data_IF_121185929904
#
_entry.id   IF_121185929904
#
_cell.length_a   1.000
_cell.length_b   1.000
_cell.length_c   1.000
_cell.angle_alpha   90.00
_cell.angle_beta   90.00
_cell.angle_gamma   90.00
#
_symmetry.space_group_name_H-M   'P 1'
#
loop_
_entity.id
_entity.type
_entity.pdbx_description
1 polymer ?
#
# COMPACT_ATOMS: atom_id res chain seq x y z
N UNK A 1 -0.28 -6.69 18.94
CA UNK A 1 -1.13 -5.61 19.53
C UNK A 1 -1.33 -5.09 17.58
N UNK A 2 -2.89 -5.38 16.95
CA UNK A 2 -2.94 -4.55 15.84
C UNK A 2 -2.69 -3.18 15.66
N UNK A 3 -1.83 -2.93 15.28
CA UNK A 3 -1.51 -1.62 14.55
C UNK A 3 -2.47 -0.84 13.17
N UNK A 4 -3.19 -0.12 13.36
CA UNK A 4 -4.00 0.90 12.28
C UNK A 4 -2.86 1.24 11.19
N UNK A 5 -3.28 0.69 9.71
CA UNK A 5 -2.09 1.41 8.84
C UNK A 5 -2.80 3.38 8.96
N UNK A 6 -3.81 3.42 8.64
CA UNK A 6 -4.35 4.68 8.84
C UNK A 6 -5.38 5.18 9.76
N UNK A 7 -5.19 6.21 10.69
CA UNK A 7 -6.15 6.44 11.77
C UNK A 7 -7.52 6.52 11.72
N UNK A 8 -7.72 6.75 10.52
CA UNK A 8 -9.38 7.15 9.61
C UNK A 8 -9.69 5.84 9.12
N UNK A 9 -8.90 4.64 8.97
CA UNK A 9 -9.69 3.91 8.32
C UNK A 9 -9.42 2.59 8.98
N UNK A 10 -10.33 1.83 8.69
CA UNK A 10 -10.46 -0.06 9.73
C UNK A 10 -9.26 -0.93 9.19
N UNK A 11 -8.42 -0.41 8.55
CA UNK A 11 -7.23 -1.15 8.27
C UNK A 11 -6.31 -1.70 8.96
N UNK A 12 -5.57 -2.52 8.94
CA UNK A 12 -4.34 -2.82 9.95
C UNK A 12 -3.16 -3.29 9.29
N UNK A 13 -2.07 -3.14 9.67
CA UNK A 13 -0.89 -3.76 9.60
C UNK A 13 -0.83 -5.45 9.75
N UNK A 14 -1.39 -6.10 10.31
CA UNK A 14 -1.80 -7.72 10.25
C UNK A 14 -2.27 -7.63 8.82
N UNK A 15 -3.21 -7.03 8.29
CA UNK A 15 -3.71 -7.37 6.76
C UNK A 15 -2.74 -7.35 6.02
N UNK A 16 -1.41 -6.60 5.83
CA UNK A 16 -0.86 -6.62 5.07
C UNK A 16 0.45 -7.61 5.19
N UNK A 17 0.37 -7.92 6.07
CA UNK A 17 1.45 -9.34 6.08
C UNK A 17 0.43 -10.31 6.08
N UNK A 18 -0.96 -10.76 6.15
CA UNK A 18 -1.42 -11.59 5.76
C UNK A 18 -1.99 -11.77 4.37
N UNK A 19 -1.94 -10.31 3.65
CA UNK A 19 -2.08 -10.18 2.31
C UNK A 19 -0.65 -10.97 1.90
N UNK A 20 0.62 -10.97 2.17
CA UNK A 20 2.00 -11.15 1.71
C UNK A 20 1.45 -13.16 1.69
N UNK A 21 1.28 -13.36 3.07
CA UNK A 21 1.85 -14.54 3.58
C UNK A 21 0.36 -15.67 3.12
N UNK A 22 -0.21 -15.28 2.97
CA UNK A 22 -2.19 -15.98 2.52
C UNK A 22 -2.52 -15.94 1.30
N UNK A 23 -1.94 -14.68 0.78
CA UNK A 23 -2.87 -14.39 -0.12
C UNK A 23 -2.11 -13.79 -1.29
N UNK A 24 -0.87 -14.12 -1.19
CA UNK A 24 0.63 -13.30 -2.63
C UNK A 24 0.09 -12.20 -2.69
N UNK A 25 0.36 -10.96 -1.96
CA UNK A 25 0.62 -9.56 -2.00
C UNK A 25 1.91 -9.53 -2.32
N UNK A 26 2.16 -9.02 -3.17
CA UNK A 26 3.80 -8.93 -4.03
C UNK A 26 4.34 -7.26 -4.30
N UNK A 27 2.69 -6.33 -4.50
CA UNK A 27 3.74 -5.05 -4.36
C UNK A 27 2.35 -4.75 -3.56
N UNK A 28 2.98 -3.19 -3.50
CA UNK A 28 2.26 -2.16 -2.49
C UNK A 28 0.41 -1.71 -2.97
N UNK A 29 0.56 -2.47 -4.28
CA UNK A 29 -0.89 -2.24 -5.07
C UNK A 29 -1.50 -3.21 -4.52
N UNK A 30 -1.25 -4.79 -4.62
CA UNK A 30 -1.89 -5.78 -3.89
C UNK A 30 -2.67 -5.51 -2.73
N UNK A 31 -2.02 -4.52 -1.44
CA UNK A 31 -2.62 -4.29 -0.68
C UNK A 31 -3.81 -3.08 -0.34
N UNK A 32 -2.76 -2.05 -1.07
CA UNK A 32 -3.77 -1.14 -1.21
C UNK A 32 -4.84 -0.73 -2.11
N UNK A 33 -4.74 -0.95 -3.57
CA UNK A 33 -5.60 -0.89 -4.35
C UNK A 33 -6.57 -2.53 -4.68
N UNK A 34 -5.69 -3.52 -4.59
CA UNK A 34 -7.13 -5.09 -4.16
C UNK A 34 -7.58 -5.55 -3.04
N UNK A 35 -6.66 -5.64 -2.23
CA UNK A 35 -7.43 -6.03 -1.12
C UNK A 35 -8.09 -5.21 0.16
N UNK A 36 -7.80 -4.13 0.42
CA UNK A 36 -8.49 -3.12 1.35
C UNK A 36 -9.63 -2.29 0.38
N UNK A 37 -8.62 -1.70 -0.87
CA UNK A 37 -9.11 -1.05 -1.65
C UNK A 37 -9.24 0.60 -1.21
N UNK A 38 -8.15 0.62 0.16
CA UNK A 38 -8.05 2.16 0.22
C UNK A 38 -8.07 3.18 -1.25
N UNK A 39 -7.14 2.52 -2.04
CA UNK A 39 -6.88 3.77 -3.11
C UNK A 39 -7.68 4.66 -3.68
N UNK A 40 -9.23 3.19 -3.91
CA UNK A 40 -10.17 3.74 -4.46
C UNK A 40 -11.29 4.68 -3.90
N UNK A 41 -10.73 4.16 -2.40
CA UNK A 41 -12.10 4.77 -1.09
C UNK A 41 -11.14 6.67 -1.07
N UNK A 42 -9.91 6.34 -1.08
CA UNK A 42 -9.16 7.64 -0.45
C UNK A 42 -8.16 7.73 -0.94
N UNK A 43 -7.44 7.78 -2.54
CA UNK A 43 -5.70 8.34 -2.61
C UNK A 43 -5.23 8.66 -2.10
N UNK A 44 -5.53 10.07 -1.21
CA UNK A 44 -4.77 10.95 -0.61
C UNK A 44 -4.44 10.01 0.67
N UNK A 45 -5.26 9.59 1.08
CA UNK A 45 -4.74 8.52 2.66
C UNK A 45 -4.04 7.35 2.22
N UNK A 46 -4.38 6.71 0.82
CA UNK A 46 -3.71 5.44 0.70
C UNK A 46 -2.14 6.17 0.06
N UNK A 47 -1.82 7.27 -0.33
CA UNK A 47 -0.56 7.78 -0.03
C UNK A 47 -0.27 8.23 0.28
N UNK A 48 -0.54 8.68 2.11
CA UNK A 48 -0.23 8.73 3.64
C UNK A 48 0.43 7.38 3.86
N UNK A 49 0.01 6.38 3.66
CA UNK A 49 0.66 4.81 4.08
C UNK A 49 1.24 4.24 3.41
N UNK A 50 0.87 4.78 2.15
CA UNK A 50 2.37 3.88 1.01
C UNK A 50 3.91 3.45 1.71
N UNK A 51 4.26 4.40 2.20
CA UNK A 51 5.98 4.46 3.12
C UNK A 51 5.84 3.12 3.89
N UNK A 52 4.79 3.00 4.90
CA UNK A 52 4.54 2.72 5.80
C UNK A 52 4.13 0.78 5.79
N UNK A 53 3.12 0.66 4.35
CA UNK A 53 3.05 -0.45 3.79
C UNK A 53 4.38 -1.06 2.93
N UNK A 54 5.06 -0.14 2.32
CA UNK A 54 6.27 -0.32 1.85
C UNK A 54 7.31 -1.19 2.81
N UNK A 55 7.66 -0.47 4.06
CA UNK A 55 8.54 -0.83 4.97
C UNK A 55 7.54 -2.57 5.48
N UNK A 56 7.10 -2.44 5.75
CA UNK A 56 6.45 -4.41 6.34
C UNK A 56 6.59 -4.95 4.66
N UNK A 57 6.15 -4.85 3.64
CA UNK A 57 6.13 -5.60 2.54
C UNK A 57 7.83 -5.70 2.40
N UNK A 58 8.42 -4.69 2.37
CA UNK A 58 10.27 -5.14 2.08
C UNK A 58 10.87 -5.51 3.42
N UNK A 59 9.79 -5.88 4.22
CA UNK A 59 11.21 -6.52 5.94
C UNK A 59 10.55 -8.04 5.23
N UNK A 60 9.64 -8.20 4.95
CA UNK A 60 8.59 -9.76 5.01
C UNK A 60 9.22 -10.60 3.54
N UNK A 61 9.30 -9.36 2.33
CA UNK A 61 9.16 -10.13 1.25
C UNK A 61 11.26 -9.85 0.92
N UNK A 62 11.55 -9.60 1.74
CA UNK A 62 13.59 -9.00 1.85
C UNK A 62 14.03 -8.19 0.27
N UNK A 63 12.99 -7.46 -0.03
CA UNK A 63 13.29 -6.08 -0.95
C UNK A 63 14.39 -5.26 -0.74
N UNK A 64 15.03 -5.26 -1.77
CA UNK A 64 16.52 -4.45 -1.62
C UNK A 64 15.83 -2.89 -1.79
N UNK A 65 16.81 -2.05 -1.67
CA UNK A 65 15.95 -0.10 -1.91
C UNK A 65 15.91 -0.17 -3.05
N UNK A 66 16.19 -0.71 -3.74
CA UNK A 66 15.69 -0.41 -5.77
C UNK A 66 14.53 -0.89 -6.29
N UNK A 67 14.23 -1.75 -5.46
CA UNK A 67 12.98 -2.93 -5.65
C UNK A 67 11.69 -2.41 -4.93
N UNK A 68 12.19 -1.76 -3.43
CA UNK A 68 11.49 -1.01 -2.77
C UNK A 68 11.03 0.26 -3.09
N UNK A 69 11.94 0.99 -4.09
CA UNK A 69 12.04 2.58 -4.43
C UNK A 69 10.84 2.28 -5.91
N UNK A 70 11.48 1.12 -6.56
CA UNK A 70 10.29 0.79 -7.94
C UNK A 70 9.22 0.50 -7.86
N UNK A 71 8.66 -0.05 -6.76
CA UNK A 71 7.59 -0.33 -6.72
C UNK A 71 6.52 0.46 -5.88
N UNK A 72 7.48 1.54 -5.23
CA UNK A 72 6.54 3.06 -4.31
C UNK A 72 6.29 4.04 -5.85
N UNK A 73 7.56 3.83 -6.60
CA UNK A 73 7.22 5.28 -7.71
C UNK A 73 5.80 4.51 -8.88
N UNK A 74 5.53 3.34 -8.76
CA UNK A 74 4.65 2.93 -9.31
C UNK A 74 3.59 3.05 -8.87
N UNK A 75 3.25 2.79 -7.52
CA UNK A 75 2.09 2.98 -6.75
C UNK A 75 1.98 4.50 -6.82
N UNK A 76 3.02 5.21 -6.30
CA UNK A 76 2.64 6.61 -6.34
C UNK A 76 2.51 7.66 -7.87
N UNK A 77 2.61 6.75 -8.87
CA UNK A 77 2.16 6.89 -10.39
C UNK A 77 0.41 6.22 -10.63
N UNK A 78 0.25 5.21 -10.42
CA UNK A 78 -1.05 4.66 -10.37
C UNK A 78 -2.06 5.89 -9.29
N UNK A 79 -1.78 6.33 -7.95
CA UNK A 79 -2.76 7.11 -7.36
C UNK A 79 -2.93 8.12 -7.92
N UNK A 80 -1.52 8.66 -8.49
CA UNK A 80 -2.14 10.10 -9.05
C UNK A 80 -2.39 9.49 -10.43
N UNK A 81 -2.79 8.89 -11.25
CA UNK A 81 -3.59 9.15 -12.73
C UNK A 81 -5.27 8.79 -12.11
N UNK A 82 -5.28 8.29 -10.50
CA UNK A 82 -6.86 8.20 -9.84
C UNK A 82 -7.35 10.25 -9.80
N UNK A 83 -6.54 10.59 -9.52
CA UNK A 83 -7.11 12.48 -9.64
C UNK A 83 -7.47 13.13 -11.20
N UNK A 84 -8.83 13.20 -10.88
CA UNK A 84 -9.26 13.56 -11.96
C UNK A 84 -8.97 14.80 -12.05
N UNK A 85 -8.40 15.46 -13.62
CA UNK A 85 -8.57 17.00 -13.40
C UNK A 85 -9.81 17.69 -13.63
N UNK A 86 -9.52 17.99 -12.73
CA UNK A 86 -10.69 19.03 -12.43
C UNK A 86 -10.73 20.24 -13.85
N UNK A 87 -11.22 20.21 -14.59
CA UNK A 87 -11.09 21.09 -15.97
C UNK A 87 -12.31 22.14 -16.17
#
# INVERSE_FOLDING_TARGET
MLKPIHPDYPYLQGEVLYGIRREYACTPLDILARRTRLAFRDHKAASAVLDSVCDIMSKELAWDGARRSELRSKATEFFNSMEIPVV
#
